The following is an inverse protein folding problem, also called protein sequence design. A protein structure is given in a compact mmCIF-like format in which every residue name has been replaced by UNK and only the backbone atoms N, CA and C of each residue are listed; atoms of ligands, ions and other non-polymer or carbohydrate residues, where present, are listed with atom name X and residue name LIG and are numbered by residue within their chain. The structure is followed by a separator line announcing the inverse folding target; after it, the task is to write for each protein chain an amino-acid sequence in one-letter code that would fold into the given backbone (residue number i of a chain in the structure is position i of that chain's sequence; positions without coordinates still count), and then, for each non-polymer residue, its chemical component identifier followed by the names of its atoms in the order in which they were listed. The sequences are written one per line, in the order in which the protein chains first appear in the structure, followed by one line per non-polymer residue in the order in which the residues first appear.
data_IF_491320276503
#
_entry.id   IF_491320276503
#
_cell.length_a   1.000
_cell.length_b   1.000
_cell.length_c   1.000
_cell.angle_alpha   90.00
_cell.angle_beta   90.00
_cell.angle_gamma   90.00
#
_symmetry.space_group_name_H-M   'P 1'
#
loop_
_entity.id
_entity.type
_entity.pdbx_description
1 polymer ?
#
# COMPACT_ATOMS: atom_id res chain seq x y z
N UNK A 1 30.93 36.48 44.98
CA UNK A 1 31.63 35.90 44.17
C UNK A 1 30.82 34.23 43.39
N UNK A 2 29.41 34.71 43.12
CA UNK A 2 28.02 33.26 42.90
C UNK A 2 28.14 32.95 42.03
N UNK A 3 28.94 31.67 42.12
CA UNK A 3 28.87 30.65 40.82
C UNK A 3 27.45 30.26 40.35
N UNK A 4 26.80 31.23 39.45
CA UNK A 4 25.83 30.57 38.72
C UNK A 4 25.83 29.44 37.97
N UNK A 5 25.90 28.40 38.17
CA UNK A 5 25.60 26.91 37.27
C UNK A 5 24.71 27.06 36.06
N UNK A 6 25.08 27.03 34.81
CA UNK A 6 23.95 26.79 33.69
C UNK A 6 23.23 25.64 34.05
N UNK A 7 22.17 26.75 33.68
CA UNK A 7 20.67 25.50 33.80
C UNK A 7 20.88 24.99 32.42
N UNK A 8 20.87 23.33 32.35
CA UNK A 8 20.69 22.16 31.38
C UNK A 8 19.44 22.48 31.13
N UNK A 9 18.72 23.90 30.25
CA UNK A 9 17.24 23.94 29.69
C UNK A 9 17.58 23.76 28.60
N UNK A 10 17.47 22.50 27.99
CA UNK A 10 17.79 21.99 25.89
C UNK A 10 17.54 20.99 25.53
N UNK A 11 16.99 19.85 26.11
CA UNK A 11 17.03 18.52 25.03
C UNK A 11 16.25 17.86 25.20
N UNK A 12 14.77 17.91 25.73
CA UNK A 12 13.71 17.19 25.62
C UNK A 12 12.27 17.60 25.03
N UNK A 13 12.40 18.33 24.03
CA UNK A 13 11.45 18.66 22.98
C UNK A 13 11.93 18.05 21.81
N UNK A 14 12.78 16.90 21.51
CA UNK A 14 13.26 16.32 20.49
C UNK A 14 12.66 14.35 20.37
N UNK A 15 12.46 14.11 21.58
CA UNK A 15 11.72 12.42 21.61
C UNK A 15 10.61 12.67 21.27
N UNK A 16 10.22 12.24 20.00
CA UNK A 16 8.93 11.72 19.61
C UNK A 16 7.94 11.04 20.89
N UNK A 17 6.90 12.09 20.96
CA UNK A 17 5.73 11.33 22.24
C UNK A 17 5.38 9.78 21.75
N UNK A 18 5.80 8.95 21.98
CA UNK A 18 5.33 7.16 22.27
C UNK A 18 3.74 7.02 22.44
N UNK A 19 2.66 8.49 22.20
CA UNK A 19 1.68 8.24 22.73
C UNK A 19 1.04 9.50 22.62
N UNK A 20 -0.26 9.44 23.13
CA UNK A 20 -1.17 10.89 23.00
C UNK A 20 -1.67 10.71 21.63
N UNK A 21 -1.61 12.26 20.84
CA UNK A 21 -2.13 12.16 19.61
C UNK A 21 -1.54 11.36 18.16
N UNK A 22 -0.25 10.59 18.70
CA UNK A 22 0.03 10.01 17.71
C UNK A 22 -0.54 8.67 17.40
N UNK A 23 -1.40 8.25 18.63
CA UNK A 23 -2.81 7.58 18.02
C UNK A 23 -3.50 7.37 17.22
N UNK A 24 -4.11 8.49 17.49
CA UNK A 24 -4.95 9.48 16.64
C UNK A 24 -4.47 9.93 15.09
N UNK A 25 -3.74 9.95 14.77
CA UNK A 25 -2.69 9.59 13.42
C UNK A 25 -2.90 8.29 12.93
N UNK A 26 -1.90 7.33 13.86
CA UNK A 26 -2.46 5.77 13.19
C UNK A 26 -4.03 5.53 13.25
N UNK A 27 -5.36 6.09 14.16
CA UNK A 27 -6.34 6.49 13.29
C UNK A 27 -6.55 6.45 12.18
N UNK A 28 -6.13 7.60 11.86
CA UNK A 28 -5.92 8.41 10.47
C UNK A 28 -5.33 7.67 9.40
N UNK A 29 -4.21 7.20 9.48
CA UNK A 29 -3.93 5.81 8.86
C UNK A 29 -4.07 4.78 8.72
N UNK A 30 -5.16 4.13 9.47
CA UNK A 30 -6.17 2.81 9.44
C UNK A 30 -7.18 3.39 8.55
N UNK A 31 -8.25 4.17 8.68
CA UNK A 31 -8.93 4.75 7.54
C UNK A 31 -8.61 5.16 6.30
N UNK A 32 -7.61 6.00 6.12
CA UNK A 32 -6.89 6.30 5.04
C UNK A 32 -6.78 5.13 3.98
N UNK A 33 -5.61 3.99 5.33
CA UNK A 33 -5.33 2.55 4.09
C UNK A 33 -6.39 2.16 3.93
N UNK A 34 -7.44 1.87 4.76
CA UNK A 34 -8.62 1.54 4.47
C UNK A 34 -9.44 1.72 3.07
N UNK A 35 -9.93 2.89 3.00
CA UNK A 35 -10.11 3.54 1.61
C UNK A 35 -9.52 3.13 0.58
N UNK A 36 -8.15 3.42 0.62
CA UNK A 36 -7.28 3.43 -0.51
C UNK A 36 -7.10 2.26 -1.10
N UNK A 37 -6.55 1.37 0.00
CA UNK A 37 -6.87 -0.53 -1.08
C UNK A 37 -7.75 -0.77 -0.48
N UNK A 38 -8.93 -0.54 0.47
CA UNK A 38 -9.66 -1.24 0.36
C UNK A 38 -10.65 -0.92 -0.59
N UNK A 39 -10.55 0.24 -1.19
CA UNK A 39 -11.51 0.49 -2.36
C UNK A 39 -10.62 0.15 -3.75
N UNK A 40 -9.13 0.12 -3.80
CA UNK A 40 -8.92 -0.59 -4.75
C UNK A 40 -9.14 -2.51 -5.00
N UNK A 41 -9.20 -3.37 -3.69
CA UNK A 41 -9.22 -4.75 -3.76
C UNK A 41 -10.89 -4.86 -4.11
N UNK A 42 -11.62 -4.10 -3.73
CA UNK A 42 -12.90 -3.97 -3.77
C UNK A 42 -13.40 -3.54 -5.76
N UNK A 43 -12.97 -3.31 -5.70
CA UNK A 43 -13.04 -2.31 -7.60
C UNK A 43 -13.16 -4.05 -8.10
N UNK A 44 -13.46 -4.98 -8.04
CA UNK A 44 -13.42 -6.46 -8.49
C UNK A 44 -14.70 -6.97 -8.67
N UNK A 45 -15.84 -5.83 -7.93
CA UNK A 45 -17.33 -5.99 -7.94
C UNK A 45 -17.82 -4.97 -9.32
N UNK A 46 -16.76 -4.47 -9.50
CA UNK A 46 -17.28 -3.80 -10.66
C UNK A 46 -16.76 -4.12 -12.16
N UNK A 47 -16.10 -5.52 -12.16
CA UNK A 47 -15.64 -5.86 -12.93
C UNK A 47 -16.58 -6.29 -13.83
N UNK A 48 -17.41 -6.93 -13.45
CA UNK A 48 -18.80 -7.90 -13.84
C UNK A 48 -19.61 -7.07 -14.86
N UNK A 49 -20.15 -5.65 -13.94
CA UNK A 49 -21.08 -4.25 -14.12
C UNK A 49 -20.14 -3.98 -16.15
N UNK A 50 -18.81 -3.79 -15.64
CA UNK A 50 -17.88 -2.71 -16.53
C UNK A 50 -18.16 -3.96 -17.90
N UNK A 51 -17.59 -5.14 -17.64
CA UNK A 51 -17.56 -5.66 -19.13
C UNK A 51 -18.91 -6.15 -19.70
N UNK A 52 -19.63 -6.01 -18.81
CA UNK A 52 -21.23 -5.99 -19.17
C UNK A 52 -21.37 -4.50 -20.19
N UNK A 53 -21.12 -3.60 -19.52
CA UNK A 53 -21.69 -2.01 -20.03
C UNK A 53 -21.06 -1.34 -21.32
N UNK A 54 -19.59 -1.94 -21.01
CA UNK A 54 -18.76 -1.32 -22.47
C UNK A 54 -18.75 -2.39 -23.50
N UNK A 55 -18.93 -4.14 -23.54
CA UNK A 55 -19.01 -5.07 -24.07
C UNK A 55 -17.19 -5.12 -24.53
N UNK A 56 -16.13 -5.05 -23.74
CA UNK A 56 -15.03 -4.92 -23.57
C UNK A 56 -14.31 -6.16 -22.83
N UNK A 57 -13.18 -6.70 -23.45
CA UNK A 57 -12.60 -7.26 -23.11
C UNK A 57 -12.20 -7.60 -21.44
N UNK A 58 -12.27 -8.50 -20.61
CA UNK A 58 -11.63 -9.00 -19.38
C UNK A 58 -10.50 -8.52 -19.10
N UNK A 59 -9.63 -8.79 -20.28
CA UNK A 59 -7.81 -7.90 -20.06
C UNK A 59 -8.27 -6.23 -19.48
N UNK A 60 -8.87 -5.80 -21.00
CA UNK A 60 -9.15 -4.35 -20.79
C UNK A 60 -9.59 -3.82 -19.56
N UNK A 61 -10.86 -4.05 -19.06
CA UNK A 61 -11.25 -3.95 -17.81
C UNK A 61 -10.52 -3.79 -16.59
N UNK A 62 -9.58 -5.45 -16.30
CA UNK A 62 -8.47 -5.52 -15.67
C UNK A 62 -7.54 -4.27 -15.61
N UNK A 63 -6.77 -3.64 -16.93
CA UNK A 63 -6.16 -2.71 -17.08
C UNK A 63 -6.46 -1.44 -16.06
N UNK A 64 -7.87 -1.17 -15.65
CA UNK A 64 -8.43 0.44 -14.51
C UNK A 64 -7.82 -0.05 -13.28
N UNK A 65 -7.60 -1.36 -12.94
CA UNK A 65 -7.47 -1.48 -11.18
C UNK A 65 -5.43 -1.86 -11.39
N UNK A 66 -4.60 -1.72 -12.37
CA UNK A 66 -3.53 -2.39 -12.67
C UNK A 66 -2.98 -0.41 -12.29
N UNK A 67 -3.73 0.15 -13.70
CA UNK A 67 -2.88 1.96 -14.04
C UNK A 67 -3.36 2.33 -12.36
N UNK A 68 -4.66 2.16 -11.66
CA UNK A 68 -4.43 2.69 -10.39
C UNK A 68 -3.49 2.19 -9.52
N UNK A 69 -3.00 1.57 -9.30
CA UNK A 69 -1.79 1.02 -8.38
C UNK A 69 -0.61 1.53 -8.98
N UNK A 70 -0.73 1.14 -10.37
CA UNK A 70 0.83 1.78 -10.29
C UNK A 70 0.61 2.89 -10.72
N UNK A 71 0.14 4.18 -10.89
CA UNK A 71 -0.08 5.43 -10.81
C UNK A 71 0.48 6.01 -9.17
N UNK A 72 -0.57 5.17 -8.20
CA UNK A 72 -0.18 5.37 -6.97
C UNK A 72 1.21 5.50 -6.41
N UNK A 73 1.89 4.13 -6.69
CA UNK A 73 2.84 4.07 -6.44
C UNK A 73 4.44 4.59 -7.18
N UNK A 74 3.62 5.33 -8.45
CA UNK A 74 4.53 5.65 -9.27
C UNK A 74 4.49 7.63 -8.69
N UNK A 75 3.50 7.93 -8.53
CA UNK A 75 3.66 9.38 -8.14
C UNK A 75 3.69 9.22 -6.38
N UNK A 76 3.95 8.09 -5.74
CA UNK A 76 4.46 8.31 -4.10
C UNK A 76 5.77 9.33 -4.12
N UNK A 77 6.76 9.40 -4.81
CA UNK A 77 7.89 10.38 -4.65
C UNK A 77 7.52 11.71 -5.11
N UNK A 78 6.24 12.20 -5.61
CA UNK A 78 5.80 13.45 -5.91
C UNK A 78 5.38 13.87 -4.69
N UNK A 79 4.45 13.06 -4.13
CA UNK A 79 3.92 13.12 -2.95
C UNK A 79 5.06 13.36 -1.53
N UNK A 80 5.92 12.44 -1.46
CA UNK A 80 6.67 12.47 -0.33
C UNK A 80 7.51 14.02 -0.59
N UNK A 81 7.94 14.42 -1.85
CA UNK A 81 8.47 15.90 -2.72
C UNK A 81 7.78 16.83 -1.97
N UNK A 82 6.51 16.58 -2.47
CA UNK A 82 5.52 17.97 -1.94
C UNK A 82 5.42 17.87 -0.14
N UNK A 83 5.24 17.06 0.11
CA UNK A 83 5.65 17.41 1.56
C UNK A 83 6.95 17.65 2.69
N UNK A 84 7.61 17.51 1.68
CA UNK A 84 9.19 18.56 1.92
C UNK A 84 8.98 19.75 1.91
N UNK A 85 8.59 19.87 0.38
CA UNK A 85 8.01 21.52 -0.33
C UNK A 85 7.13 22.23 0.60
N UNK A 86 6.02 21.84 0.82
CA UNK A 86 4.75 22.23 1.77
C UNK A 86 4.45 21.09 2.69
N UNK A 87 3.68 21.51 3.59
CA UNK A 87 2.93 21.00 4.76
C UNK A 87 2.02 19.74 4.11
N UNK A 88 2.85 18.36 5.02
CA UNK A 88 1.79 17.51 5.01
C UNK A 88 0.58 17.02 4.61
N UNK A 89 0.21 18.35 5.97
CA UNK A 89 -1.32 18.07 5.93
C UNK A 89 -2.45 18.61 4.84
N UNK A 90 -1.42 19.43 3.72
CA UNK A 90 -1.86 20.45 2.93
C UNK A 90 -2.27 18.97 1.74
N UNK A 91 -1.10 18.57 1.64
CA UNK A 91 -0.90 17.37 0.72
C UNK A 91 -1.60 16.35 0.73
N UNK A 92 -1.51 15.61 1.70
CA UNK A 92 -2.86 14.36 2.19
C UNK A 92 -4.01 14.73 1.64
N UNK A 93 -4.16 16.11 2.06
CA UNK A 93 -5.74 16.80 1.76
C UNK A 93 -6.09 17.14 0.56
N UNK A 94 -4.92 17.51 -0.39
CA UNK A 94 -5.47 17.68 -1.86
C UNK A 94 -5.40 16.63 -2.60
N UNK A 95 -4.71 15.11 -1.94
CA UNK A 95 -4.64 14.28 -2.57
C UNK A 95 -5.88 13.25 -2.36
N UNK A 96 -6.50 13.65 -1.15
CA UNK A 96 -8.03 13.02 -0.62
C UNK A 96 -9.04 13.81 -1.87
N UNK A 97 -8.84 14.74 -1.86
CA UNK A 97 -9.77 15.69 -2.90
C UNK A 97 -9.88 15.14 -4.49
N UNK A 98 -8.33 14.47 -4.48
CA UNK A 98 -8.04 14.02 -6.10
C UNK A 98 -8.84 12.49 -6.31
N UNK A 99 -8.41 12.11 -5.12
CA UNK A 99 -8.73 10.49 -5.11
C UNK A 99 -10.38 10.67 -5.17
N UNK A 100 -10.66 11.63 -4.12
CA UNK A 100 -12.91 11.45 -4.44
C UNK A 100 -13.28 11.74 -5.47
N UNK A 101 -12.53 13.24 -6.50
CA UNK A 101 -12.76 13.27 -7.68
C UNK A 101 -12.55 12.53 -8.78
N UNK A 102 -11.30 11.63 -8.91
CA UNK A 102 -11.43 10.84 -9.77
C UNK A 102 -12.71 9.79 -9.86
N UNK A 103 -12.94 9.10 -8.47
CA UNK A 103 -14.35 8.45 -8.91
C UNK A 103 -15.68 9.43 -9.18
N UNK A 104 -15.55 10.31 -8.34
CA UNK A 104 -16.79 11.78 -9.27
C UNK A 104 -16.97 11.40 -10.54
N UNK A 105 -16.04 11.83 -11.05
CA UNK A 105 -15.83 11.94 -12.74
C UNK A 105 -16.10 10.84 -13.32
N UNK A 106 -15.49 9.29 -12.89
CA UNK A 106 -15.45 7.95 -13.44
C UNK A 106 -17.14 7.50 -13.28
N UNK A 107 -17.77 8.47 -12.36
CA UNK A 107 -19.40 7.80 -12.38
C UNK A 107 -19.87 8.48 -13.27
N UNK A 108 -19.29 9.38 -14.50
CA UNK A 108 -19.57 10.27 -15.50
C UNK A 108 -19.25 9.52 -16.94
N UNK A 109 -18.12 8.22 -16.52
CA UNK A 109 -17.71 7.82 -17.46
C UNK A 109 -18.56 7.01 -19.19
N UNK A 110 -18.05 7.60 -20.28
CA UNK A 110 -18.66 7.35 -21.33
C UNK A 110 -17.65 6.08 -22.10
N UNK A 111 -16.66 6.05 -22.02
CA UNK A 111 -15.81 5.06 -22.26
C UNK A 111 -14.74 4.78 -21.41
N UNK A 112 -14.01 3.59 -21.69
CA UNK A 112 -13.00 2.24 -21.35
C UNK A 112 -11.86 3.35 -20.66
N UNK A 113 -11.40 4.46 -21.78
CA UNK A 113 -10.33 5.15 -21.82
C UNK A 113 -10.52 6.33 -19.97
N UNK A 114 -12.08 6.61 -20.35
CA UNK A 114 -12.18 7.55 -19.56
C UNK A 114 -12.40 7.11 -17.80
N UNK A 115 -12.74 5.96 -17.94
CA UNK A 115 -12.43 5.41 -16.65
C UNK A 115 -10.60 5.00 -16.21
N UNK A 116 -10.09 4.68 -17.06
CA UNK A 116 -8.47 4.52 -17.02
C UNK A 116 -8.06 5.93 -16.70
N UNK A 117 -8.27 7.07 -17.04
CA UNK A 117 -8.04 8.91 -16.72
C UNK A 117 -8.32 8.80 -15.09
N UNK A 118 -9.97 8.53 -14.95
CA UNK A 118 -10.40 9.36 -14.15
C UNK A 118 -10.07 8.21 -12.62
N UNK A 119 -10.39 7.23 -12.42
CA UNK A 119 -10.21 5.88 -12.06
C UNK A 119 -8.91 5.64 -11.52
N UNK A 120 -7.96 5.02 -12.78
CA UNK A 120 -6.62 4.67 -12.72
C UNK A 120 -5.27 5.77 -12.40
N UNK A 121 -5.94 7.15 -13.43
CA UNK A 121 -4.75 8.14 -13.48
C UNK A 121 -5.05 9.08 -12.20
N UNK A 122 -6.40 9.56 -12.35
CA UNK A 122 -6.59 11.01 -10.96
C UNK A 122 -6.79 10.08 -9.63
N UNK A 123 -7.72 9.20 -9.51
CA UNK A 123 -7.57 8.66 -8.22
C UNK A 123 -6.23 8.08 -8.25
N UNK A 124 -5.37 7.42 -8.63
CA UNK A 124 -3.95 7.05 -8.15
C UNK A 124 -2.91 7.85 -8.18
N UNK A 125 -2.71 9.01 -8.86
CA UNK A 125 -2.57 9.77 -8.06
C UNK A 125 -2.76 10.85 -6.59
N UNK A 126 -4.18 10.60 -6.55
CA UNK A 126 -4.45 11.58 -5.49
C UNK A 126 -3.96 10.10 -4.45
N UNK A 127 -4.46 8.68 -4.20
CA UNK A 127 -3.71 7.66 -3.47
C UNK A 127 -2.36 8.20 -3.57
N UNK A 128 -0.91 8.41 -4.19
CA UNK A 128 -0.02 8.59 -3.84
C UNK A 128 0.40 9.98 -3.20
N UNK A 129 -0.11 10.87 -3.19
CA UNK A 129 0.05 11.81 -2.76
C UNK A 129 -0.38 11.35 -0.60
N UNK A 130 -1.13 10.47 -0.52
CA UNK A 130 -1.94 10.23 0.80
C UNK A 130 -0.54 9.11 1.57
N UNK A 131 -0.97 7.68 0.40
CA UNK A 131 -0.32 6.80 1.25
C UNK A 131 0.88 7.22 2.20
N UNK A 132 2.23 7.24 0.96
CA UNK A 132 3.36 7.64 1.36
C UNK A 132 3.85 8.78 2.46
N UNK A 133 3.28 9.57 2.62
CA UNK A 133 3.16 10.78 3.18
C UNK A 133 2.57 10.38 4.77
N UNK A 134 1.38 9.75 4.59
CA UNK A 134 0.75 9.08 6.21
C UNK A 134 1.54 8.38 6.71
N UNK A 135 2.02 7.33 5.87
CA UNK A 135 3.04 6.08 6.55
C UNK A 135 3.93 6.75 7.65
N UNK A 136 5.04 7.50 6.56
CA UNK A 136 5.92 8.53 6.93
C UNK A 136 5.85 9.38 7.99
N UNK A 137 5.21 9.86 8.44
CA UNK A 137 4.17 11.08 9.51
C UNK A 137 3.90 10.22 10.79
N UNK A 138 2.77 8.94 10.55
CA UNK A 138 2.87 8.14 11.97
C UNK A 138 4.42 7.55 12.48
N UNK A 139 5.51 7.12 11.38
CA UNK A 139 6.51 6.63 11.75
C UNK A 139 7.57 7.42 12.52
N UNK A 140 7.09 9.25 12.41
CA UNK A 140 7.75 10.00 12.73
C UNK A 140 7.21 10.66 14.36
N UNK A 141 6.29 9.83 14.52
CA UNK A 141 5.43 10.77 15.87
C UNK A 141 5.63 9.17 16.82
N UNK A 142 6.62 8.13 16.13
CA UNK A 142 6.52 6.51 17.07
C UNK A 142 8.14 6.92 16.79
N UNK A 143 8.77 6.19 18.47
CA UNK A 143 10.18 5.42 18.67
C UNK A 143 10.48 4.29 18.92
N UNK A 144 9.89 3.90 19.55
CA UNK A 144 9.94 2.34 20.45
C UNK A 144 8.79 1.77 19.67
N UNK A 145 7.92 2.06 19.41
CA UNK A 145 6.57 1.33 18.65
C UNK A 145 6.21 1.39 17.09
N UNK A 146 7.30 1.67 16.78
CA UNK A 146 6.44 2.00 14.81
C UNK A 146 6.48 0.64 14.18
N UNK A 147 7.24 -0.05 14.25
CA UNK A 147 6.44 -1.68 13.54
C UNK A 147 5.25 -1.78 14.02
N UNK A 148 4.57 -1.97 15.47
CA UNK A 148 2.84 -2.03 15.86
C UNK A 148 2.15 -1.15 15.40
N UNK A 149 2.64 0.38 15.58
CA UNK A 149 1.70 1.34 14.80
C UNK A 149 1.30 1.07 13.17
N UNK A 150 2.28 0.51 12.09
CA UNK A 150 2.27 -0.14 10.96
C UNK A 150 1.56 -1.07 10.99
N UNK A 151 1.78 -1.74 11.65
CA UNK A 151 0.84 -3.09 12.09
C UNK A 151 -0.58 -3.36 11.61
N UNK A 152 -0.90 -2.30 13.19
CA UNK A 152 -2.28 -1.84 13.68
C UNK A 152 -2.81 -1.40 12.14
N UNK A 153 -2.21 -0.13 11.56
CA UNK A 153 -2.20 0.94 10.73
C UNK A 153 -3.01 -0.31 9.00
N UNK A 154 -1.96 -1.12 8.74
CA UNK A 154 -1.79 -1.82 7.45
C UNK A 154 -3.13 -3.21 7.74
N UNK A 155 -3.31 -3.17 9.47
CA UNK A 155 -4.50 -4.10 9.53
C UNK A 155 -5.84 -3.93 8.39
N UNK A 156 -6.20 -2.72 8.40
CA UNK A 156 -7.41 -2.13 7.94
C UNK A 156 -7.34 -2.86 6.80
N UNK A 157 -6.57 -2.96 5.82
CA UNK A 157 -6.38 -3.54 4.21
C UNK A 157 -6.76 -4.71 4.31
N UNK A 158 -6.94 -5.59 5.35
CA UNK A 158 -7.63 -6.72 5.45
C UNK A 158 -8.92 -6.49 5.23
N UNK A 159 -9.57 -5.80 6.87
CA UNK A 159 -10.40 -5.88 7.53
C UNK A 159 -11.50 -4.92 6.15
N UNK A 160 -10.62 -3.77 5.83
CA UNK A 160 -11.79 -3.05 4.56
C UNK A 160 -12.48 -4.36 3.12
N UNK A 161 -11.46 -5.16 2.72
CA UNK A 161 -11.97 -5.95 2.13
C UNK A 161 -13.15 -6.69 2.69
N UNK A 162 -13.31 -7.40 3.24
CA UNK A 162 -14.21 -7.87 4.02
C UNK A 162 -15.78 -7.24 4.14
N UNK A 163 -15.74 -5.74 4.98
CA UNK A 163 -16.56 -4.57 4.85
C UNK A 163 -17.27 -4.33 3.67
N UNK A 164 -16.07 -3.69 2.42
CA UNK A 164 -16.06 -2.95 1.48
C UNK A 164 -16.95 -3.96 0.06
N UNK A 165 -16.52 -5.34 0.09
CA UNK A 165 -17.21 -6.05 -1.15
C UNK A 165 -18.82 -6.15 -1.20
N UNK A 166 -19.48 -6.50 0.53
CA UNK A 166 -20.99 -6.54 0.36
C UNK A 166 -21.30 -5.32 0.49
N UNK A 167 -20.57 -3.87 0.73
CA UNK A 167 -21.23 -3.16 0.54
C UNK A 167 -21.12 -2.39 -0.67
N UNK A 168 -20.58 -2.90 -1.53
CA UNK A 168 -20.20 -2.43 -2.86
C UNK A 168 -21.16 -3.04 -3.91
N UNK A 169 -21.21 -4.53 -3.84
CA UNK A 169 -22.47 -5.48 -3.93
C UNK A 169 -23.72 -4.63 -3.81
N UNK A 170 -24.29 -4.33 -2.50
CA UNK A 170 -25.65 -3.70 -2.33
C UNK A 170 -25.64 -2.00 -2.92
N UNK A 171 -24.35 -1.52 -3.14
CA UNK A 171 -24.72 -0.11 -3.67
C UNK A 171 -24.99 -0.46 -5.30
N UNK A 172 -23.96 -1.45 -5.84
CA UNK A 172 -24.52 -1.98 -7.52
C UNK A 172 -25.54 -2.24 -7.55
N UNK A 173 -26.02 -2.91 -6.99
CA UNK A 173 -27.70 -3.05 -7.05
C UNK A 173 -28.77 -2.36 -6.82
N UNK A 174 -28.45 -1.14 -5.84
CA UNK A 174 -29.19 -0.56 -5.23
C UNK A 174 -28.94 0.99 -6.44
N UNK A 175 -27.80 1.42 -6.85
CA UNK A 175 -27.89 2.54 -7.56
C UNK A 175 -27.15 2.82 -8.90
N UNK A 176 -27.19 1.19 -9.31
CA UNK A 176 -26.30 0.78 -10.30
C UNK A 176 -24.89 1.44 -10.21
N UNK A 177 -23.89 1.46 -11.25
CA UNK A 177 -22.48 1.14 -10.90
C UNK A 177 -22.12 2.71 -11.33
N UNK A 178 -22.88 3.72 -11.74
CA UNK A 178 -22.57 5.03 -11.62
C UNK A 178 -22.80 5.58 -10.45
N UNK A 179 -23.79 5.59 -10.34
CA UNK A 179 -24.34 5.89 -8.54
C UNK A 179 -23.45 5.24 -7.43
N UNK A 180 -23.52 3.93 -7.47
CA UNK A 180 -21.61 3.40 -6.29
C UNK A 180 -20.76 3.90 -6.35
N UNK A 181 -20.29 4.49 -7.50
CA UNK A 181 -18.59 5.04 -7.75
C UNK A 181 -18.88 6.78 -6.98
N UNK A 182 -20.51 7.04 -7.97
CA UNK A 182 -20.48 8.73 -6.98
C UNK A 182 -20.60 8.64 -5.71
N UNK A 183 -21.01 7.47 -4.90
CA UNK A 183 -20.71 7.54 -3.37
C UNK A 183 -19.88 6.85 -2.95
N UNK A 184 -18.56 6.47 -3.43
CA UNK A 184 -17.56 5.64 -3.38
C UNK A 184 -16.74 7.63 -2.97
N UNK A 185 -16.91 8.01 -3.99
CA UNK A 185 -15.89 9.40 -4.39
C UNK A 185 -16.46 10.37 -3.26
N UNK A 186 -17.57 10.35 -2.60
CA UNK A 186 -18.06 10.70 -1.37
C UNK A 186 -17.40 10.19 0.07
N UNK A 187 -16.80 9.02 -0.11
CA UNK A 187 -16.53 8.30 0.81
C UNK A 187 -14.52 8.44 1.01
N UNK A 188 -14.32 8.29 -0.02
CA UNK A 188 -12.90 8.54 -0.19
C UNK A 188 -12.41 10.01 -0.01
N UNK A 189 -13.80 11.15 -0.13
CA UNK A 189 -13.44 12.33 0.86
C UNK A 189 -12.91 12.13 1.97
N UNK A 190 -13.39 11.01 2.71
CA UNK A 190 -12.84 11.03 4.16
C UNK A 190 -11.59 11.01 4.52
N UNK A 191 -10.83 10.82 3.21
CA UNK A 191 -9.56 10.80 3.31
C UNK A 191 -8.64 12.40 3.72
N UNK A 192 -9.78 13.44 3.31
CA UNK A 192 -8.94 14.86 3.70
C UNK A 192 -9.60 15.46 4.91
N UNK A 193 -10.50 14.59 5.98
CA UNK A 193 -10.55 14.55 7.27
C UNK A 193 -9.45 14.14 8.18
N UNK A 194 -8.80 12.67 7.76
CA UNK A 194 -7.65 12.63 7.72
C UNK A 194 -6.82 13.10 7.94
N UNK A 195 -6.39 13.77 6.51
CA UNK A 195 -5.61 14.79 6.18
C UNK A 195 -5.26 15.98 7.40
N UNK A 196 -6.58 16.51 7.89
CA UNK A 196 -6.98 17.71 8.55
C UNK A 196 -6.69 17.05 10.04
N UNK A 197 -6.55 15.96 10.32
CA UNK A 197 -5.64 15.55 11.70
C UNK A 197 -4.22 15.87 11.56
N UNK A 198 -3.88 15.62 10.69
CA UNK A 198 -2.07 16.03 11.19
C UNK A 198 -1.72 17.09 11.13
N UNK A 199 -0.92 17.23 12.69
CA UNK A 199 -0.50 18.61 12.79
C UNK A 199 0.57 19.61 12.48
N UNK A 200 0.72 20.59 11.86
CA UNK A 200 1.57 21.27 11.40
C UNK A 200 3.16 20.59 12.39
N UNK A 201 3.86 20.20 11.43
CA UNK A 201 5.27 20.37 12.04
C UNK A 201 6.05 21.53 12.11
N UNK A 202 6.28 21.90 13.07
CA UNK A 202 7.12 23.03 13.19
C UNK A 202 8.82 23.03 12.60
N UNK A 203 9.15 23.75 11.42
CA UNK A 203 9.79 23.75 10.52
C UNK A 203 11.32 23.89 11.47
N UNK A 204 11.64 22.64 11.71
CA UNK A 204 13.37 22.84 12.05
C UNK A 204 14.67 24.00 11.52
N UNK A 205 14.40 23.73 10.16
CA UNK A 205 15.21 24.18 9.72
C UNK A 205 14.87 25.04 8.23
N UNK A 206 14.68 26.53 8.35
CA UNK A 206 14.25 27.65 7.98
C UNK A 206 14.84 26.95 6.30
N UNK A 207 14.16 26.82 5.40
CA UNK A 207 14.35 27.11 3.76
C UNK A 207 15.46 27.91 3.53
N UNK A 208 16.12 27.63 2.70
CA UNK A 208 17.56 28.63 2.38
C UNK A 208 16.52 29.75 1.65
N UNK A 209 16.98 31.10 1.97
CA UNK A 209 15.89 32.35 1.47
C UNK A 209 15.78 31.88 -0.04
N UNK A 210 14.43 32.03 0.16
CA UNK A 210 13.45 32.11 -1.43
C UNK A 210 13.39 33.27 -1.71
N UNK A 211 13.63 34.22 -2.82
CA UNK A 211 13.12 35.63 -2.98
C UNK A 211 12.02 35.18 -3.08
N UNK A 212 11.32 36.34 -2.97
CA UNK A 212 9.51 36.53 -2.51
C UNK A 212 9.18 35.89 -4.28
N UNK A 213 9.66 36.39 -5.35
CA UNK A 213 9.33 37.26 -6.64
C UNK A 213 9.47 36.09 -7.52
N UNK A 214 10.30 34.71 -7.13
CA UNK A 214 10.22 33.47 -8.09
C UNK A 214 8.70 33.03 -8.52
N UNK A 215 7.61 33.77 -9.08
CA UNK A 215 6.74 33.93 -9.18
C UNK A 215 6.68 31.99 -9.74
N UNK A 216 4.89 31.28 -9.43
CA UNK A 216 4.44 30.26 -10.11
C UNK A 216 4.71 29.61 -11.79
N UNK A 217 6.08 29.48 -11.78
CA UNK A 217 6.24 29.07 -12.95
C UNK A 217 6.74 27.51 -12.55
N UNK A 218 5.61 26.69 -13.30
CA UNK A 218 5.93 25.10 -13.17
C UNK A 218 7.85 24.53 -13.56
N UNK A 219 8.17 25.12 -14.22
CA UNK A 219 10.18 24.68 -13.88
C UNK A 219 10.63 25.18 -12.30
N UNK A 220 10.15 26.17 -12.01
CA UNK A 220 10.28 26.42 -10.49
C UNK A 220 9.87 25.21 -9.45
N UNK A 221 8.51 25.13 -9.58
CA UNK A 221 8.29 24.07 -8.63
C UNK A 221 8.56 22.63 -8.68
N UNK A 222 9.03 22.14 -10.29
CA UNK A 222 9.83 21.29 -10.87
C UNK A 222 11.00 20.99 -10.15
N UNK A 223 11.47 21.89 -10.11
CA UNK A 223 12.92 22.43 -9.68
C UNK A 223 13.09 21.76 -8.23
N UNK A 224 12.38 22.59 -7.41
CA UNK A 224 11.96 22.53 -6.23
C UNK A 224 11.97 21.12 -5.55
N UNK A 225 10.65 20.48 -6.33
CA UNK A 225 10.75 18.73 -6.00
C UNK A 225 11.28 18.24 -6.53
N UNK A 226 11.98 18.61 -7.86
CA UNK A 226 13.68 17.32 -7.76
C UNK A 226 14.42 17.82 -6.59
N UNK A 227 14.58 18.59 -5.85
CA UNK A 227 15.82 18.92 -5.16
C UNK A 227 15.14 17.96 -3.76
N UNK A 228 13.99 18.10 -3.73
CA UNK A 228 13.72 17.02 -2.54
C UNK A 228 13.61 15.35 -2.69
N UNK A 229 14.02 15.08 -4.05
CA UNK A 229 13.86 13.54 -4.57
C UNK A 229 14.46 12.36 -3.83
N UNK A 230 15.72 13.41 -3.58
CA UNK A 230 16.84 12.56 -2.45
C UNK A 230 17.64 11.31 -3.61
N UNK A 231 17.36 11.81 -5.12
CA UNK A 231 17.88 10.67 -5.80
C UNK A 231 19.56 9.84 -5.89
N UNK A 232 19.80 10.68 -4.44
CA UNK A 232 21.59 10.29 -4.07
C UNK A 232 21.66 8.90 -3.32
N UNK A 233 19.94 8.54 -2.91
CA UNK A 233 20.03 7.21 -2.42
C UNK A 233 20.34 6.20 -3.43
N UNK A 234 19.56 6.39 -4.79
CA UNK A 234 20.12 5.25 -5.65
C UNK A 234 21.42 4.97 -5.67
N UNK A 235 22.33 5.58 -5.17
CA UNK A 235 23.56 5.44 -5.48
C UNK A 235 24.18 4.71 -4.25
N UNK A 236 23.57 4.70 -2.92
CA UNK A 236 23.44 4.08 -1.35
C UNK A 236 23.05 2.61 -1.86
N UNK A 237 24.36 1.95 -2.05
CA UNK A 237 24.27 0.01 -1.36
C UNK A 237 23.07 -0.60 -0.76
N UNK A 238 23.74 -0.35 0.56
CA UNK A 238 22.57 -0.63 1.38
C UNK A 238 20.82 -0.60 1.02
N UNK A 239 20.56 0.59 0.78
CA UNK A 239 19.36 1.00 0.04
C UNK A 239 18.58 0.77 -0.53
N UNK A 240 19.81 0.01 -1.82
CA UNK A 240 19.62 -0.07 -3.26
C UNK A 240 19.48 -1.75 -3.37
N UNK A 241 20.25 -2.49 -2.40
CA UNK A 241 20.12 -3.85 -2.18
C UNK A 241 19.06 -4.22 -1.64
N UNK A 242 18.10 -3.58 -0.45
CA UNK A 242 16.95 -3.65 -0.01
C UNK A 242 16.06 -3.31 -0.84
N UNK A 243 16.27 -2.27 -1.57
CA UNK A 243 14.46 -1.98 -2.72
C UNK A 243 14.84 -3.21 -3.66
N UNK A 244 15.99 -3.89 -4.14
CA UNK A 244 15.72 -4.14 -5.19
C UNK A 244 15.39 -5.74 -4.49
N UNK A 245 15.57 -6.30 -3.49
CA UNK A 245 15.05 -7.01 -2.97
C UNK A 245 13.68 -7.51 -2.73
N UNK A 246 12.99 -6.04 -2.12
CA UNK A 246 11.40 -5.91 -1.83
C UNK A 246 10.68 -6.01 -3.39
N UNK A 247 11.04 -5.53 -4.03
CA UNK A 247 10.99 -5.09 -5.45
C UNK A 247 10.85 -6.88 -6.17
N UNK A 248 11.85 -7.45 -6.26
CA UNK A 248 11.79 -8.66 -6.41
C UNK A 248 10.26 -9.80 -5.60
N UNK A 249 10.26 -9.40 -4.29
CA UNK A 249 9.54 -10.09 -3.55
C UNK A 249 8.12 -9.40 -3.91
N UNK A 250 8.25 -8.09 -4.13
CA UNK A 250 6.36 -7.80 -4.53
C UNK A 250 6.20 -8.25 -6.15
N UNK A 251 6.66 -9.05 -6.80
CA UNK A 251 6.87 -9.89 -8.25
C UNK A 251 5.97 -11.09 -7.71
N UNK A 252 6.34 -11.82 -6.54
CA UNK A 252 6.05 -13.59 -6.51
C UNK A 252 4.68 -12.83 -4.96
N UNK A 253 4.60 -12.03 -4.59
CA UNK A 253 3.91 -11.49 -3.04
C UNK A 253 2.27 -11.60 -3.49
N UNK A 254 2.07 -11.42 -4.55
CA UNK A 254 0.43 -11.10 -5.31
C UNK A 254 -0.24 -12.41 -5.83
N UNK A 255 0.87 -12.95 -6.46
CA UNK A 255 0.40 -14.50 -6.86
C UNK A 255 -0.86 -15.31 -6.32
N UNK A 256 0.04 -15.87 -4.59
CA UNK A 256 -1.36 -16.70 -4.34
C UNK A 256 -2.63 -15.72 -4.19
N UNK A 257 -2.55 -14.81 -4.09
CA UNK A 257 -3.92 -13.66 -3.76
C UNK A 257 -4.76 -13.68 -5.02
N UNK A 258 -4.17 -13.67 -6.47
CA UNK A 258 -5.07 -14.09 -7.17
C UNK A 258 -5.40 -15.48 -8.06
N UNK A 259 -4.57 -16.47 -7.70
CA UNK A 259 -4.12 -17.87 -8.14
C UNK A 259 -5.30 -18.49 -7.05
N UNK A 260 -5.12 -18.62 -5.95
CA UNK A 260 -5.22 -19.58 -4.47
C UNK A 260 -6.95 -19.75 -4.78
N UNK A 261 -7.67 -19.89 -5.19
CA UNK A 261 -9.00 -19.72 -5.60
C UNK A 261 -9.32 -20.84 -6.55
N UNK A 262 -8.88 -19.91 -7.81
CA UNK A 262 -8.46 -20.98 -9.29
C UNK A 262 -7.93 -22.08 -8.70
N UNK A 263 -6.91 -22.13 -8.19
CA UNK A 263 -6.18 -23.50 -7.87
C UNK A 263 -6.77 -24.40 -7.04
N UNK A 264 -7.13 -23.95 -5.90
CA UNK A 264 -8.08 -25.07 -5.16
C UNK A 264 -9.11 -25.62 -5.99
N UNK A 265 -10.21 -24.37 -6.68
CA UNK A 265 -11.17 -25.23 -7.32
C UNK A 265 -10.31 -26.21 -8.57
N UNK A 266 -9.41 -26.40 -9.47
CA UNK A 266 -8.49 -27.09 -10.37
C UNK A 266 -8.63 -28.20 -9.35
N UNK A 267 -7.74 -28.17 -7.97
CA UNK A 267 -8.04 -29.28 -7.48
C UNK A 267 -8.99 -29.96 -6.52
N UNK A 268 -10.02 -29.76 -7.36
CA UNK A 268 -11.21 -30.30 -7.14
C UNK A 268 -11.91 -30.12 -5.45
N UNK A 269 -11.90 -28.93 -4.87
CA UNK A 269 -12.53 -28.44 -3.78
C UNK A 269 -13.40 -27.85 -4.41
N UNK A 270 -14.69 -27.70 -3.85
CA UNK A 270 -15.93 -27.03 -3.52
C UNK A 270 -15.52 -25.89 -3.71
N UNK A 271 -16.46 -24.41 -4.61
CA UNK A 271 -16.06 -23.30 -4.14
C UNK A 271 -16.24 -22.67 -2.57
N UNK A 272 -17.23 -22.81 -2.05
CA UNK A 272 -17.03 -22.97 -0.47
C UNK A 272 -15.53 -23.30 0.34
N UNK A 273 -15.33 -23.90 -0.20
CA UNK A 273 -13.74 -24.59 0.77
C UNK A 273 -12.89 -24.02 0.31
N UNK A 274 -12.70 -23.24 -1.32
CA UNK A 274 -11.77 -22.49 -1.48
C UNK A 274 -11.90 -21.32 -1.26
N UNK A 275 -13.18 -20.90 -1.44
CA UNK A 275 -13.56 -19.15 -0.20
C UNK A 275 -12.87 -19.42 0.76
N UNK A 276 -13.12 -20.21 1.44
CA UNK A 276 -12.84 -20.11 3.17
C UNK A 276 -11.33 -20.58 3.61
N UNK A 277 -10.54 -21.24 2.45
CA UNK A 277 -9.17 -21.03 2.04
C UNK A 277 -8.56 -19.36 2.19
N UNK A 278 -9.00 -18.51 1.19
CA UNK A 278 -8.24 -17.78 0.47
C UNK A 278 -9.06 -16.43 2.25
N UNK A 279 -10.62 -16.85 2.54
CA UNK A 279 -10.72 -15.96 4.05
C UNK A 279 -10.27 -15.76 5.21
N UNK A 280 -9.85 -17.60 5.07
CA UNK A 280 -8.52 -17.66 6.38
C UNK A 280 -7.35 -16.95 6.02
N UNK A 281 -6.93 -17.02 4.88
CA UNK A 281 -5.19 -16.90 4.81
C UNK A 281 -5.47 -15.20 5.05
N UNK A 282 -6.35 -14.26 4.47
CA UNK A 282 -6.78 -12.77 4.77
C UNK A 282 -6.88 -12.67 6.27
N UNK A 283 -7.47 -13.56 6.87
CA UNK A 283 -7.41 -13.11 8.35
C UNK A 283 -6.25 -13.34 9.36
N UNK A 284 -5.50 -14.43 9.19
CA UNK A 284 -4.12 -14.54 9.34
C UNK A 284 -3.14 -13.76 8.91
N UNK A 285 -3.44 -12.90 7.53
CA UNK A 285 -2.50 -12.26 7.27
C UNK A 285 -3.12 -10.55 8.67
N UNK A 286 -3.90 -10.54 8.65
CA UNK A 286 -4.55 -9.09 9.75
C UNK A 286 -3.68 -9.66 10.97
N UNK A 287 -3.73 -10.85 11.73
CA UNK A 287 -3.01 -11.19 12.71
C UNK A 287 -1.43 -11.00 12.40
N UNK A 288 -0.94 -11.53 11.90
CA UNK A 288 0.48 -11.76 11.04
C UNK A 288 1.16 -9.89 11.09
N UNK A 289 0.48 -9.30 10.52
CA UNK A 289 0.53 -7.71 10.54
C UNK A 289 0.51 -7.16 12.10
N UNK A 290 0.08 -7.04 13.00
CA UNK A 290 -0.32 -6.70 14.13
C UNK A 290 0.96 -7.34 15.12
N UNK A 291 1.28 -8.78 15.11
CA UNK A 291 1.42 -9.28 15.72
C UNK A 291 3.02 -9.09 15.79
N UNK A 292 3.25 -9.36 14.39
CA UNK A 292 5.11 -9.23 14.15
C UNK A 292 5.36 -7.72 14.17
N UNK A 293 4.81 -6.75 14.21
CA UNK A 293 4.93 -5.64 14.28
C UNK A 293 5.07 -5.61 16.05
N UNK A 294 3.92 -5.84 17.12
CA UNK A 294 4.52 -6.08 18.17
C UNK A 294 5.67 -6.79 18.62
N UNK A 295 6.04 -8.19 17.76
CA UNK A 295 7.05 -8.73 18.29
C UNK A 295 8.52 -8.03 17.77
N UNK A 296 8.68 -7.30 16.95
CA UNK A 296 9.46 -6.57 16.24
C UNK A 296 9.71 -5.15 17.26
N UNK A 297 9.11 -4.68 17.95
CA UNK A 297 9.09 -3.91 18.95
C UNK A 297 9.63 -3.87 20.25
N UNK A 298 9.43 -5.60 20.62
CA UNK A 298 9.90 -5.89 21.60
C UNK A 298 12.14 -5.82 21.75
N UNK A 299 12.46 -5.74 20.37
CA UNK A 299 13.76 -5.57 20.20
C UNK A 299 14.60 -6.76 20.75
N UNK A 300 13.70 -7.84 20.95
CA UNK A 300 14.66 -9.20 20.96
C UNK A 300 15.67 -9.44 19.60
N UNK A 301 15.11 -9.41 18.60
CA UNK A 301 15.69 -9.51 17.34
C UNK A 301 16.15 -8.48 16.52
N UNK A 302 17.16 -8.30 15.41
CA UNK A 302 17.07 -6.97 14.59
C UNK A 302 15.90 -7.19 13.40
N UNK A 303 15.12 -6.36 13.38
CA UNK A 303 14.29 -6.20 12.01
C UNK A 303 14.75 -7.04 11.24
N UNK A 304 15.79 -6.21 10.48
CA UNK A 304 16.17 -6.93 9.04
C UNK A 304 16.07 -8.67 9.42
N UNK A 305 16.60 -9.36 10.19
CA UNK A 305 16.38 -10.44 10.26
C UNK A 305 14.71 -11.34 10.68
N UNK A 306 14.24 -10.41 11.14
CA UNK A 306 13.19 -11.22 11.66
C UNK A 306 12.00 -10.70 9.84
N UNK A 307 12.40 -9.25 9.11
CA UNK A 307 11.72 -9.58 7.26
C UNK A 307 12.97 -10.59 6.92
N UNK A 308 13.77 -10.81 7.06
CA UNK A 308 14.11 -12.48 6.32
C UNK A 308 13.67 -13.36 6.61
N UNK A 309 13.61 -13.75 7.71
CA UNK A 309 13.14 -15.02 7.85
C UNK A 309 11.11 -15.18 7.56
N UNK A 310 11.01 -13.99 7.28
CA UNK A 310 9.30 -13.83 7.17
C UNK A 310 9.32 -13.94 6.13
N UNK A 311 9.95 -13.63 5.01
CA UNK A 311 10.32 -13.54 3.30
C UNK A 311 10.81 -14.72 3.04
N UNK A 312 11.35 -15.35 3.63
CA UNK A 312 11.78 -16.94 3.70
C UNK A 312 10.84 -18.22 3.91
N UNK A 313 10.32 -17.93 4.84
CA UNK A 313 8.88 -18.57 5.03
C UNK A 313 7.94 -18.30 4.00
N UNK A 314 7.62 -17.13 3.75
CA UNK A 314 6.41 -16.81 3.12
C UNK A 314 6.74 -17.02 1.16
N UNK A 315 8.32 -17.18 0.74
CA UNK A 315 8.29 -18.28 -0.60
C UNK A 315 8.70 -19.45 -0.33
N UNK A 316 8.95 -20.47 1.00
CA UNK A 316 8.55 -21.58 1.35
C UNK A 316 7.25 -21.94 0.92
N UNK A 317 6.59 -21.33 2.20
CA UNK A 317 4.44 -21.59 1.54
C UNK A 317 4.28 -21.46 0.26
N UNK A 318 4.27 -20.28 -0.11
CA UNK A 318 4.02 -20.38 -1.56
C UNK A 318 4.41 -21.60 -2.76
N UNK A 319 5.90 -21.84 -2.38
CA UNK A 319 6.43 -23.34 -3.26
C UNK A 319 5.69 -24.79 -2.46
N UNK A 320 4.68 -24.70 -1.19
CA UNK A 320 4.25 -25.77 -1.05
C UNK A 320 2.63 -25.78 -1.40
N UNK A 321 1.88 -24.24 -1.49
CA UNK A 321 0.80 -24.54 -1.89
C UNK A 321 0.76 -25.10 -3.11
N UNK A 322 1.51 -25.91 -4.61
CA UNK A 322 0.92 -26.50 -5.50
C UNK A 322 0.76 -27.76 -4.79
N UNK A 323 2.19 -28.43 -4.24
CA UNK A 323 2.33 -29.48 -3.33
C UNK A 323 0.73 -30.31 -2.71
N UNK A 324 0.73 -29.48 -1.78
CA UNK A 324 -1.06 -29.66 -0.58
C UNK A 324 -1.82 -29.95 -1.77
N UNK A 325 -2.14 -29.52 -2.40
CA UNK A 325 -3.42 -29.75 -3.67
C UNK A 325 -3.23 -30.96 -4.40
N UNK A 326 -1.71 -31.38 -5.05
CA UNK A 326 -1.54 -32.67 -5.29
C UNK A 326 -1.54 -33.75 -4.24
N UNK A 327 -1.60 -33.59 -3.28
CA UNK A 327 -2.23 -34.40 -2.04
C UNK A 327 -3.18 -34.94 -1.35
N UNK A 328 -4.09 -33.65 -2.22
CA UNK A 328 -5.86 -33.77 -1.76
C UNK A 328 -6.00 -33.62 -0.92
N UNK A 329 -5.12 -33.38 0.17
CA UNK A 329 -5.95 -32.97 1.25
C UNK A 329 -6.23 -31.71 1.45
N UNK A 330 -7.51 -31.18 1.80
CA UNK A 330 -7.74 -29.84 2.19
C UNK A 330 -7.12 -28.71 3.27
N UNK A 331 -7.07 -30.04 4.32
CA UNK A 331 -6.79 -29.41 5.68
C UNK A 331 -5.55 -29.61 5.63
N UNK A 332 -4.03 -30.15 4.85
CA UNK A 332 -2.50 -29.54 4.32
C UNK A 332 -2.89 -28.34 4.03
N UNK A 333 -3.62 -28.01 2.57
CA UNK A 333 -4.40 -27.10 1.33
C UNK A 333 -4.58 -25.74 2.86
N UNK A 334 -5.51 -25.71 3.70
CA UNK A 334 -5.74 -24.64 4.90
C UNK A 334 -4.60 -24.60 5.63
N UNK A 335 -4.09 -25.50 6.43
CA UNK A 335 -2.86 -25.31 6.82
C UNK A 335 -1.37 -24.37 6.35
N UNK A 336 -0.86 -24.89 5.21
CA UNK A 336 -0.17 -23.82 4.54
C UNK A 336 -0.46 -22.40 4.48
N UNK A 337 -1.97 -22.43 3.87
CA UNK A 337 -2.45 -21.17 3.63
C UNK A 337 -2.54 -19.69 4.52
N UNK A 338 -2.65 -20.56 5.97
CA UNK A 338 -2.83 -19.53 7.00
C UNK A 338 -1.91 -19.72 7.64
N UNK A 339 -0.24 -19.57 7.26
CA UNK A 339 0.83 -19.91 7.45
C UNK A 339 1.40 -18.77 6.42
N UNK A 340 0.98 -18.85 5.11
CA UNK A 340 1.32 -18.01 4.26
C UNK A 340 0.60 -17.06 4.64
N UNK A 341 -0.33 -16.66 4.97
CA UNK A 341 -1.06 -15.36 5.41
C UNK A 341 -0.61 -15.14 6.68
N UNK A 342 0.03 -15.65 7.54
CA UNK A 342 0.54 -15.05 9.15
C UNK A 342 2.10 -14.27 8.20
N UNK A 343 2.82 -15.24 7.64
CA UNK A 343 3.76 -14.43 7.39
C UNK A 343 3.93 -13.04 6.08
N UNK A 344 2.93 -13.60 5.13
CA UNK A 344 2.46 -11.77 4.25
C UNK A 344 2.30 -11.06 4.77
N UNK A 345 1.33 -10.92 5.60
CA UNK A 345 0.99 -10.26 6.94
C UNK A 345 1.92 -9.10 7.74
N UNK A 346 2.74 -9.96 8.21
CA UNK A 346 3.98 -9.87 9.11
C UNK A 346 5.51 -9.27 7.58
N UNK A 347 5.41 -9.35 6.16
CA UNK A 347 5.82 -8.43 5.52
C UNK A 347 5.95 -7.08 5.22
N UNK A 348 4.43 -6.87 5.25
CA UNK A 348 3.94 -5.72 4.82
C UNK A 348 4.18 -4.53 6.24
N UNK A 349 3.85 -5.78 7.15
CA UNK A 349 4.44 -4.57 8.27
C UNK A 349 5.90 -3.96 8.42
N UNK A 350 6.87 -5.08 7.99
CA UNK A 350 8.03 -4.90 8.51
C UNK A 350 9.15 -4.03 7.44
N UNK A 351 8.48 -4.27 6.40
CA UNK A 351 9.09 -3.66 4.89
C UNK A 351 8.87 -2.49 5.12
N UNK A 352 7.89 -1.47 5.60
CA UNK A 352 8.27 -0.10 5.64
C UNK A 352 8.46 0.45 7.10
N UNK A 353 9.04 -0.44 8.07
CA UNK A 353 9.68 -0.61 9.51
C UNK A 353 11.30 -0.64 9.44
N UNK A 354 11.49 -0.92 8.35
CA UNK A 354 13.18 -1.54 8.24
C UNK A 354 13.63 -0.21 7.39
N UNK A 355 12.89 0.56 6.54
CA UNK A 355 13.86 2.10 5.83
C UNK A 355 13.97 2.69 6.85
N UNK A 356 13.31 3.29 7.54
CA UNK A 356 14.34 4.43 8.80
C UNK A 356 15.44 3.42 9.10
N UNK A 357 15.70 2.20 9.46
CA UNK A 357 16.87 1.72 9.88
C UNK A 357 17.94 1.46 9.18
N UNK A 358 17.88 1.99 7.75
CA UNK A 358 19.16 1.75 6.33
C UNK A 358 19.58 3.39 6.64
N UNK A 359 18.10 4.41 6.69
CA UNK A 359 18.44 5.67 5.73
C UNK A 359 18.46 6.76 6.73
N UNK A 360 18.39 6.27 8.27
CA UNK A 360 18.22 7.09 9.20
C UNK A 360 16.20 7.81 8.75
N UNK A 361 15.88 8.86 9.91
CA UNK A 361 14.64 9.23 10.56
C UNK A 361 14.21 10.64 9.15
N UNK A 362 15.62 11.41 8.98
CA UNK A 362 15.85 12.64 8.64
C UNK A 362 15.40 12.49 6.84
N UNK A 363 16.14 10.84 6.53
CA UNK A 363 15.82 11.01 4.50
C UNK A 363 14.72 9.91 4.56
N UNK A 364 13.75 9.51 5.73
CA UNK A 364 12.96 8.10 5.46
C UNK A 364 11.32 8.55 4.64
N UNK A 365 11.59 9.95 4.44
CA UNK A 365 10.26 10.23 3.73
C UNK A 365 10.77 9.91 2.00
N UNK A 366 11.68 10.48 1.44
CA UNK A 366 12.14 9.95 0.54
C UNK A 366 12.40 9.07 -0.24
N UNK A 367 13.04 8.02 0.65
CA UNK A 367 13.06 6.82 0.53
C UNK A 367 11.97 5.73 0.28
N UNK A 368 11.04 6.32 1.12
CA UNK A 368 9.59 5.50 0.92
C UNK A 368 9.19 5.82 -0.55
N UNK A 369 8.77 7.44 -0.85
CA UNK A 369 8.73 7.65 -2.00
C UNK A 369 9.61 6.74 -3.00
N UNK A 370 10.63 7.09 -2.93
CA UNK A 370 11.48 5.98 -4.10
C UNK A 370 11.67 4.46 -4.33
N UNK A 371 11.24 3.95 -3.03
CA UNK A 371 10.69 2.08 -2.75
C UNK A 371 9.42 2.26 -3.23
N UNK A 372 8.58 2.63 -3.37
CA UNK A 372 7.22 3.15 -3.98
C UNK A 372 7.27 2.79 -5.83
N UNK A 373 8.06 3.46 -6.12
CA UNK A 373 8.50 4.24 -7.49
C UNK A 373 9.13 2.89 -8.22
N UNK A 374 10.20 1.78 -7.34
CA UNK A 374 10.60 0.84 -7.85
C UNK A 374 10.13 0.09 -7.77
N UNK A 375 9.46 -0.50 -6.90
CA UNK A 375 7.90 -1.15 -6.62
C UNK A 375 6.98 -0.96 -7.60
N UNK A 376 6.98 0.04 -7.91
CA UNK A 376 5.84 0.28 -9.30
C UNK A 376 6.00 -0.09 -10.34
N UNK A 377 7.33 -0.77 -10.94
CA UNK A 377 7.42 -1.84 -11.93
C UNK A 377 7.17 -3.48 -11.66
N UNK A 378 6.83 -3.51 -10.14
CA UNK A 378 7.12 -4.78 -9.91
C UNK A 378 5.53 -4.92 -10.04
N UNK A 379 4.62 -4.24 -9.79
CA UNK A 379 3.37 -4.08 -9.56
C UNK A 379 2.57 -4.27 -11.06
N UNK A 380 3.23 -3.47 -11.88
CA UNK A 380 3.13 -3.34 -13.29
C UNK A 380 3.26 -4.79 -14.15
N UNK A 381 4.36 -5.44 -13.82
CA UNK A 381 5.19 -6.51 -14.39
C UNK A 381 4.12 -8.24 -13.92
N UNK A 382 4.25 -7.88 -12.12
CA UNK A 382 3.96 -9.17 -12.09
C UNK A 382 2.60 -9.70 -12.15
N UNK A 383 1.56 -9.37 -12.38
CA UNK A 383 0.18 -9.59 -12.88
C UNK A 383 0.01 -10.31 -14.34
N UNK A 384 0.85 -9.16 -15.33
CA UNK A 384 1.29 -10.06 -16.66
C UNK A 384 1.93 -11.28 -16.74
N UNK A 385 2.93 -11.14 -16.09
CA UNK A 385 3.77 -12.68 -16.02
C UNK A 385 3.34 -13.56 -15.48
N UNK A 386 2.56 -13.26 -14.38
CA UNK A 386 1.92 -14.55 -13.59
C UNK A 386 0.85 -15.71 -14.57
N UNK A 387 -0.09 -14.71 -15.25
CA UNK A 387 -1.13 -15.12 -16.28
C UNK A 387 -0.47 -15.56 -18.09
N UNK A 388 0.92 -14.95 -17.84
CA UNK A 388 1.84 -15.66 -18.91
C UNK A 388 2.08 -16.79 -18.76
N UNK A 389 3.10 -17.42 -17.07
CA UNK A 389 3.40 -18.54 -16.69
C UNK A 389 2.60 -19.46 -16.86
N UNK A 390 0.85 -19.06 -16.71
CA UNK A 390 0.00 -20.27 -16.60
C UNK A 390 -0.25 -20.83 -17.45
N UNK A 391 -0.79 -19.69 -18.75
CA UNK A 391 -0.21 -20.30 -20.01
C UNK A 391 0.06 -21.35 -20.71
N UNK A 392 1.47 -20.88 -20.73
CA UNK A 392 2.16 -22.01 -20.52
C UNK A 392 2.47 -23.56 -20.20
N UNK A 393 1.95 -23.38 -18.78
CA UNK A 393 1.79 -24.21 -17.94
C UNK A 393 1.03 -25.18 -18.69
N UNK A 394 -0.27 -24.61 -18.76
CA UNK A 394 -1.61 -25.38 -19.68
C UNK A 394 -1.24 -26.00 -20.82
N UNK A 395 -0.68 -25.03 -22.17
CA UNK A 395 -0.49 -25.29 -23.12
C UNK A 395 0.44 -26.69 -22.67
N UNK A 396 1.89 -26.65 -21.64
CA UNK A 396 2.41 -27.97 -22.11
C UNK A 396 1.76 -29.19 -21.30
N UNK A 397 0.59 -29.00 -20.48
CA UNK A 397 0.07 -30.38 -19.68
C UNK A 397 -1.00 -30.58 -21.14
N UNK A 398 -1.38 -29.89 -21.85
CA UNK A 398 -2.47 -30.19 -22.85
C UNK A 398 -1.28 -31.19 -23.84
N UNK A 399 -0.26 -30.37 -24.04
CA UNK A 399 0.69 -30.89 -25.38
C UNK A 399 1.24 -32.65 -24.68
N UNK A 400 1.43 -32.80 -23.48
CA UNK A 400 1.56 -34.19 -22.56
C UNK A 400 0.80 -35.10 -22.93
N UNK A 401 -0.52 -34.67 -22.67
CA UNK A 401 -1.84 -35.44 -22.69
C UNK A 401 -2.55 -35.74 -23.71
N UNK A 402 -1.64 -35.13 -24.95
CA UNK A 402 -1.98 -36.17 -26.51
C UNK A 402 -1.19 -36.69 -27.02
#
# INVERSE_FOLDING_TARGET
MTNAKPKAEGRRDDEAPDGGWGWVLVGALFVSTSLVFGLMRSLGVFFVEFVQYFEESAQAISWISSTGLAAQQFFSPLGTALCNAYDTRVVVMTGGCLAGLGFILASQATSLVHLYLTMGVISGLGWGLVFTPMVATVMANFTRRRSLVLGVGFSSIGLSSFAFNPLFQLLVETYAWRGALLILGGLSLNIVACGALIRPRRRSKAPAKVDPESSLSCAAVLRRVSSYLELSLLVDRPYVTYTLGITLLNVGYFVPYFHLVAHSRQAGFSEYQAAFVMSAAGATDILGRVVSGWFADLGHFRLIHLLTVSTTLAGLFIMLLPVSSLCGSYAALMAISLLYGFCSGALTSLVFAVVPLIVGVERMMGALGLLQLIESSAGLLGTPLSGWWRGEAVLSHCCLSG
#
